data_IF_002299876306
#
_entry.id   IF_002299876306
#
_cell.length_a   1.000
_cell.length_b   1.000
_cell.length_c   1.000
_cell.angle_alpha   90.00
_cell.angle_beta   90.00
_cell.angle_gamma   90.00
#
_symmetry.space_group_name_H-M   'P 1'
#
loop_
_entity.id
_entity.type
_entity.pdbx_description
1 polymer ?
#
# COMPACT_ATOMS: atom_id res chain seq x y z
N UNK A 1 13.09 22.78 -4.27
CA UNK A 1 13.06 21.50 -4.52
C UNK A 1 12.06 20.69 -3.43
N UNK A 2 11.36 19.66 -3.73
CA UNK A 2 10.99 19.20 -2.54
C UNK A 2 11.74 18.67 -1.20
N UNK A 3 11.16 18.72 -0.03
CA UNK A 3 11.83 18.54 0.82
C UNK A 3 11.85 16.56 0.71
N UNK A 4 12.43 16.10 1.61
CA UNK A 4 12.85 14.38 1.83
C UNK A 4 11.65 13.98 1.99
N UNK A 5 10.88 14.38 3.17
CA UNK A 5 10.07 14.06 3.42
C UNK A 5 8.43 14.35 2.80
N UNK A 6 8.21 15.22 1.77
CA UNK A 6 7.73 14.89 0.88
C UNK A 6 7.97 14.29 -0.58
N UNK A 7 9.10 13.68 -0.55
CA UNK A 7 9.24 12.67 -1.69
C UNK A 7 9.11 11.56 -1.27
N UNK A 8 9.66 10.99 0.15
CA UNK A 8 9.15 9.85 1.02
C UNK A 8 7.39 9.55 0.98
N UNK A 9 6.81 10.79 1.38
CA UNK A 9 5.30 10.69 0.92
C UNK A 9 4.60 10.28 -0.29
N UNK A 10 5.18 10.98 -1.21
CA UNK A 10 4.78 11.10 -2.47
C UNK A 10 4.96 9.61 -3.19
N UNK A 11 6.37 8.61 -2.71
CA UNK A 11 6.84 7.68 -3.00
C UNK A 11 5.42 6.60 -2.47
N UNK A 12 5.55 6.15 -1.20
CA UNK A 12 4.43 5.71 -0.14
C UNK A 12 3.32 5.65 -1.09
N UNK A 13 2.42 6.92 -1.31
CA UNK A 13 1.33 6.97 -2.29
C UNK A 13 1.34 6.16 -3.66
N UNK A 14 2.57 6.81 -4.41
CA UNK A 14 2.46 6.21 -5.87
C UNK A 14 2.87 4.62 -5.65
N UNK A 15 3.77 3.98 -5.29
CA UNK A 15 4.08 2.84 -5.15
C UNK A 15 3.98 1.99 -4.03
N UNK A 16 3.37 2.42 -3.06
CA UNK A 16 2.60 1.61 -1.80
C UNK A 16 1.30 1.99 -1.72
N UNK A 17 0.02 3.20 -1.48
CA UNK A 17 -0.95 3.09 -1.60
C UNK A 17 -1.77 2.99 -2.84
N UNK A 18 -1.40 3.48 -3.59
CA UNK A 18 -2.33 3.46 -5.19
C UNK A 18 -2.33 1.91 -5.97
N UNK A 19 -0.93 1.51 -5.81
CA UNK A 19 -1.26 -0.01 -6.23
C UNK A 19 -2.24 -0.47 -5.21
N UNK A 20 -2.63 -0.58 -4.08
CA UNK A 20 -3.68 -0.75 -4.01
C UNK A 20 -5.57 -1.09 -4.52
N UNK A 21 -5.48 -0.65 -5.37
CA UNK A 21 -6.60 0.18 -6.18
C UNK A 21 -6.82 -1.11 -6.80
N UNK A 22 -5.53 -2.13 -7.10
CA UNK A 22 -5.73 -3.02 -7.70
C UNK A 22 -6.37 -4.50 -6.81
N UNK A 23 -6.01 -4.32 -5.96
CA UNK A 23 -6.62 -5.23 -4.82
C UNK A 23 -8.20 -4.85 -4.48
N UNK A 24 -8.31 -3.91 -4.63
CA UNK A 24 -9.49 -3.31 -4.52
C UNK A 24 -10.76 -3.49 -5.63
N UNK A 25 -10.41 -3.46 -6.54
CA UNK A 25 -10.94 -3.71 -8.00
C UNK A 25 -11.51 -5.13 -7.78
N UNK A 26 -10.32 -5.90 -7.59
CA UNK A 26 -10.41 -7.57 -8.06
C UNK A 26 -11.46 -7.85 -6.70
N UNK A 27 -11.03 -7.77 -4.97
CA UNK A 27 -11.44 -8.51 -4.17
C UNK A 27 -12.62 -7.87 -3.80
N UNK A 28 -13.10 -6.15 -3.91
CA UNK A 28 -14.65 -5.67 -3.91
C UNK A 28 -15.72 -6.46 -4.80
N UNK A 29 -16.93 -7.12 -4.48
CA UNK A 29 -17.47 -7.79 -5.72
C UNK A 29 -18.20 -6.82 -6.29
N UNK A 30 -18.62 -5.69 -5.90
CA UNK A 30 -19.21 -4.46 -6.24
C UNK A 30 -18.42 -4.23 -7.68
N UNK A 31 -17.18 -4.09 -7.35
CA UNK A 31 -15.95 -3.25 -8.16
C UNK A 31 -15.25 -4.09 -9.26
N UNK A 32 -15.73 -5.84 -8.72
CA UNK A 32 -15.24 -6.52 -9.67
C UNK A 32 -16.23 -6.76 -10.98
N UNK A 33 -17.36 -6.58 -10.33
CA UNK A 33 -18.66 -6.82 -11.48
C UNK A 33 -18.90 -5.71 -12.73
N UNK A 34 -17.97 -4.31 -12.13
CA UNK A 34 -18.08 -3.02 -13.15
C UNK A 34 -16.97 -2.52 -13.59
N UNK A 35 -16.16 -4.17 -13.31
CA UNK A 35 -14.76 -3.74 -14.27
C UNK A 35 -14.62 -5.21 -15.56
N UNK A 36 -16.42 -6.06 -15.24
CA UNK A 36 -16.06 -7.40 -16.44
C UNK A 36 -15.86 -6.63 -17.19
N UNK A 37 -14.85 -7.65 -18.80
CA UNK A 37 -14.93 -7.08 -19.77
C UNK A 37 -14.51 -5.44 -20.24
N UNK A 38 -14.13 -4.59 -19.38
CA UNK A 38 -13.64 -3.50 -19.22
C UNK A 38 -11.78 -3.66 -19.76
N UNK A 39 -11.85 -3.60 -21.10
CA UNK A 39 -10.09 -2.48 -21.13
C UNK A 39 -10.07 -1.46 -21.06
N UNK A 40 -9.21 -1.05 -20.39
CA UNK A 40 -8.40 0.18 -20.17
C UNK A 40 -7.16 0.90 -19.30
N UNK A 41 -7.05 2.13 -19.67
CA UNK A 41 -5.52 2.51 -18.98
C UNK A 41 -5.66 3.69 -18.12
N UNK A 42 -5.11 3.45 -17.43
CA UNK A 42 -5.34 4.90 -16.42
C UNK A 42 -3.92 5.11 -15.78
N UNK A 43 -4.00 6.57 -15.23
CA UNK A 43 -2.87 6.81 -15.19
C UNK A 43 -2.92 7.65 -13.81
N UNK A 44 -1.85 8.25 -12.88
CA UNK A 44 -1.69 8.91 -12.04
C UNK A 44 -0.46 9.78 -11.91
N UNK A 45 -0.38 10.64 -12.08
CA UNK A 45 1.32 11.43 -12.06
C UNK A 45 1.37 12.49 -11.21
N UNK A 46 2.46 13.04 -11.09
CA UNK A 46 2.91 14.21 -9.85
C UNK A 46 3.92 14.68 -10.90
N UNK A 47 4.29 16.26 -10.85
CA UNK A 47 5.56 16.48 -11.51
C UNK A 47 6.20 16.66 -10.34
N UNK A 48 7.67 16.44 -10.79
CA UNK A 48 9.08 16.46 -9.69
C UNK A 48 9.79 18.09 -9.88
N UNK A 49 9.76 18.14 -11.35
CA UNK A 49 10.08 19.28 -12.06
C UNK A 49 9.96 19.42 -12.59
N UNK A 50 10.21 20.42 -13.88
CA UNK A 50 9.66 20.78 -15.11
C UNK A 50 9.77 19.74 -16.30
N UNK A 51 10.26 19.36 -16.14
CA UNK A 51 10.80 17.66 -17.35
C UNK A 51 10.28 16.22 -16.79
N UNK A 52 10.40 15.99 -15.45
CA UNK A 52 10.32 15.01 -15.23
C UNK A 52 8.95 14.65 -13.80
N UNK A 53 8.06 13.79 -14.26
CA UNK A 53 7.45 13.52 -13.39
C UNK A 53 7.32 12.08 -13.03
N UNK A 54 7.16 11.83 -11.54
CA UNK A 54 6.53 10.43 -11.30
C UNK A 54 5.49 10.07 -11.51
N UNK A 55 4.76 8.89 -11.50
CA UNK A 55 3.74 8.21 -12.26
C UNK A 55 3.71 6.50 -11.31
N UNK A 56 2.38 6.46 -11.28
CA UNK A 56 1.60 4.80 -11.37
C UNK A 56 0.86 4.92 -12.43
N UNK A 57 0.66 3.40 -13.37
CA UNK A 57 -0.12 3.25 -14.65
C UNK A 57 -0.76 1.90 -14.06
N UNK A 58 -1.86 1.67 -14.35
CA UNK A 58 -2.69 0.62 -14.44
C UNK A 58 -3.25 0.39 -15.65
N UNK A 59 -3.36 -0.93 -16.40
CA UNK A 59 -3.45 -1.26 -17.32
C UNK A 59 -4.70 -2.80 -16.63
N UNK A 60 -5.94 -2.66 -17.52
CA UNK A 60 -7.00 -3.31 -17.22
C UNK A 60 -6.96 -3.75 -18.55
N UNK A 61 -7.03 -5.05 -18.87
CA UNK A 61 -7.37 -6.09 -20.04
C UNK A 61 -8.48 -7.30 -19.62
N UNK A 62 -10.02 -7.18 -19.90
CA UNK A 62 -10.53 -7.97 -19.82
C UNK A 62 -11.08 -7.93 -18.23
N UNK A 63 -10.87 -6.68 -17.66
CA UNK A 63 -11.11 -6.60 -16.23
C UNK A 63 -10.06 -7.05 -15.21
N UNK A 64 -8.94 -7.29 -15.86
CA UNK A 64 -7.83 -8.19 -14.84
C UNK A 64 -6.68 -6.56 -14.72
N UNK A 65 -6.55 -6.15 -13.69
CA UNK A 65 -5.65 -5.28 -13.13
C UNK A 65 -4.38 -5.57 -13.21
N UNK A 66 -3.61 -5.01 -14.19
CA UNK A 66 -1.89 -5.11 -13.73
C UNK A 66 -1.88 -3.77 -13.11
N UNK A 67 -0.33 -2.95 -12.39
CA UNK A 67 -0.19 -1.97 -11.53
C UNK A 67 1.74 -2.11 -11.97
N UNK A 68 1.90 -1.32 -12.88
CA UNK A 68 3.25 -0.48 -12.81
C UNK A 68 3.38 0.84 -12.23
N UNK A 69 5.02 0.76 -12.27
CA UNK A 69 5.36 2.08 -11.39
C UNK A 69 6.13 2.82 -12.49
N UNK A 70 6.06 4.04 -12.78
CA UNK A 70 6.09 4.87 -14.11
C UNK A 70 5.07 5.49 -14.68
N UNK A 71 5.52 6.11 -15.92
CA UNK A 71 4.64 6.66 -17.22
C UNK A 71 4.41 5.49 -17.73
N UNK A 72 3.05 5.26 -18.52
CA UNK A 72 2.53 4.83 -19.88
C UNK A 72 3.17 4.91 -20.77
N UNK A 73 3.97 4.25 -21.50
CA UNK A 73 4.64 4.64 -22.32
C UNK A 73 4.44 3.85 -23.53
N UNK A 74 3.45 2.74 -23.81
CA UNK A 74 2.46 2.43 -25.19
C UNK A 74 2.05 2.68 -25.93
N UNK A 75 1.70 2.16 -26.75
CA UNK A 75 0.97 2.93 -27.98
C UNK A 75 -0.43 3.40 -28.34
N UNK A 76 -1.23 3.04 -27.36
CA UNK A 76 -2.25 2.73 -26.86
C UNK A 76 -2.88 4.09 -26.15
N UNK A 77 -3.71 4.73 -25.86
CA UNK A 77 -3.77 6.17 -25.76
C UNK A 77 -4.54 6.19 -23.90
N UNK A 78 -4.13 6.97 -23.16
CA UNK A 78 -4.55 6.72 -21.81
C UNK A 78 -6.24 7.26 -21.79
N UNK A 79 -6.77 6.41 -21.12
CA UNK A 79 -8.10 6.63 -21.31
C UNK A 79 -8.33 7.57 -20.52
N UNK A 80 -8.08 7.91 -18.64
CA UNK A 80 -8.09 9.36 -17.99
C UNK A 80 -6.82 9.01 -17.21
N UNK A 81 -6.21 9.91 -16.89
CA UNK A 81 -5.25 10.66 -15.71
C UNK A 81 -5.51 11.37 -14.82
N UNK A 82 -5.08 11.40 -14.01
CA UNK A 82 -5.11 12.41 -12.95
C UNK A 82 -3.69 12.84 -12.55
N UNK A 83 -3.64 14.11 -13.23
CA UNK A 83 -1.78 14.94 -13.22
C UNK A 83 -1.59 15.58 -12.13
N UNK A 84 -0.74 15.65 -11.32
CA UNK A 84 -0.86 16.80 -10.11
C UNK A 84 0.52 17.42 -11.07
N UNK A 85 0.06 18.93 -10.34
CA UNK A 85 1.01 20.23 -10.52
C UNK A 85 2.46 20.19 -9.74
N UNK A 86 2.73 19.16 -8.51
CA UNK A 86 3.29 18.85 -8.05
C UNK A 86 3.01 17.57 -7.14
N UNK A 87 4.55 17.34 -6.57
CA UNK A 87 4.04 16.01 -5.62
C UNK A 87 3.61 16.49 -3.88
N UNK A 88 4.04 17.52 -3.31
CA UNK A 88 2.98 18.37 -2.73
C UNK A 88 1.24 18.06 -3.02
N UNK A 89 1.36 18.69 -4.04
CA UNK A 89 -0.24 18.69 -4.28
C UNK A 89 -1.01 17.44 -4.04
N UNK A 90 -0.34 16.56 -4.90
CA UNK A 90 -0.72 14.94 -4.47
C UNK A 90 -0.70 14.71 -3.45
N UNK A 91 0.34 15.07 -2.90
CA UNK A 91 0.41 14.09 -1.65
C UNK A 91 -0.87 14.62 -0.49
N UNK A 92 -1.05 16.04 -0.52
CA UNK A 92 -2.37 16.64 0.20
C UNK A 92 -3.48 16.12 -0.32
N UNK A 93 -3.77 15.88 -1.50
CA UNK A 93 -4.78 15.50 -2.24
C UNK A 93 -5.08 14.00 -1.84
N UNK A 94 -4.40 12.95 -1.51
CA UNK A 94 -4.17 11.85 -0.85
C UNK A 94 -4.27 11.70 0.54
N UNK A 95 -4.19 12.59 1.15
CA UNK A 95 -4.25 13.23 2.72
C UNK A 95 -5.71 13.59 2.87
N UNK A 96 -6.23 13.56 1.88
CA UNK A 96 -8.02 14.05 2.35
C UNK A 96 -8.15 15.88 2.28
N UNK A 97 -7.00 16.66 1.58
CA UNK A 97 -6.83 17.91 1.25
C UNK A 97 -7.06 18.47 0.09
N UNK A 98 -8.55 18.58 0.38
CA UNK A 98 -9.09 18.89 -1.27
C UNK A 98 -9.03 20.33 -2.52
N UNK A 99 -8.21 21.30 -1.61
CA UNK A 99 -7.57 22.29 -1.79
C UNK A 99 -6.64 22.25 -2.96
N UNK A 100 -5.80 20.82 -3.51
CA UNK A 100 -4.80 20.20 -4.20
C UNK A 100 -5.23 19.54 -5.47
N UNK A 101 -6.64 20.13 -6.21
CA UNK A 101 -6.96 18.69 -7.49
C UNK A 101 -6.26 18.52 -8.33
N UNK A 102 -6.44 17.57 -8.79
CA UNK A 102 -5.39 17.47 -10.09
C UNK A 102 -6.15 18.00 -11.88
N UNK A 103 -5.34 17.70 -12.89
CA UNK A 103 -5.77 18.03 -13.66
C UNK A 103 -6.57 16.68 -14.28
N UNK A 104 -7.63 16.67 -14.78
CA UNK A 104 -8.12 15.84 -15.20
C UNK A 104 -8.16 15.30 -16.56
N UNK A 105 -7.34 14.56 -17.11
CA UNK A 105 -7.47 14.08 -19.14
C UNK A 105 -8.04 13.09 -18.93
N UNK A 106 -9.81 13.22 -19.62
CA UNK A 106 -10.45 12.07 -19.53
C UNK A 106 -10.66 12.22 -21.53
N UNK A 107 -10.49 10.46 -21.46
CA UNK A 107 -10.64 10.41 -22.99
C UNK A 107 -11.70 9.77 -23.07
N UNK A 108 -12.27 8.81 -22.13
CA UNK A 108 -13.47 7.81 -22.03
C UNK A 108 -14.43 8.25 -20.62
N UNK A 109 -15.26 8.88 -20.28
CA UNK A 109 -16.03 9.35 -19.13
C UNK A 109 -16.58 8.39 -18.68
N UNK A 110 -17.04 7.40 -19.02
CA UNK A 110 -17.53 5.88 -18.53
C UNK A 110 -16.55 5.02 -17.80
N UNK A 111 -14.89 5.18 -18.46
CA UNK A 111 -13.70 4.54 -18.25
C UNK A 111 -13.52 5.38 -16.79
N UNK A 112 -13.78 6.81 -16.91
CA UNK A 112 -12.62 8.05 -15.71
C UNK A 112 -13.90 7.54 -14.37
N UNK A 113 -15.19 7.34 -14.74
CA UNK A 113 -16.17 7.36 -13.37
C UNK A 113 -15.77 5.75 -13.26
N UNK A 114 -15.47 4.71 -13.64
CA UNK A 114 -14.91 3.62 -13.03
C UNK A 114 -13.58 3.49 -12.33
N UNK A 115 -13.07 4.55 -12.75
CA UNK A 115 -11.56 4.57 -11.90
C UNK A 115 -11.38 5.26 -10.65
N UNK A 116 -12.33 6.04 -10.59
CA UNK A 116 -12.44 6.82 -9.50
C UNK A 116 -13.41 6.56 -8.42
N UNK A 117 -14.71 5.72 -8.99
CA UNK A 117 -14.93 4.69 -7.93
C UNK A 117 -13.80 3.86 -7.21
N UNK A 118 -12.96 3.05 -7.80
CA UNK A 118 -12.10 2.61 -6.96
C UNK A 118 -11.21 3.22 -6.10
N UNK A 119 -11.05 4.44 -6.60
CA UNK A 119 -10.21 5.41 -6.27
C UNK A 119 -10.90 6.23 -4.37
N UNK A 120 -11.77 6.51 -4.91
CA UNK A 120 -12.84 6.49 -3.50
C UNK A 120 -13.48 5.76 -2.99
N UNK A 121 -13.44 3.73 -2.97
CA UNK A 121 -13.44 3.34 -2.42
C UNK A 121 -12.06 2.88 -1.81
N UNK A 122 -11.19 2.94 -2.32
CA UNK A 122 -9.41 2.95 -1.29
C UNK A 122 -9.79 4.30 -0.35
N UNK A 123 -9.69 5.33 -0.80
CA UNK A 123 -9.88 6.23 0.31
C UNK A 123 -10.93 6.22 1.27
N UNK A 124 -12.13 5.97 1.19
CA UNK A 124 -13.43 5.29 2.23
C UNK A 124 -12.70 4.04 3.28
N UNK A 125 -12.21 2.89 2.40
CA UNK A 125 -11.31 1.96 3.04
C UNK A 125 -10.28 1.91 4.03
N UNK A 126 -9.08 3.05 3.50
CA UNK A 126 -8.21 3.51 4.20
C UNK A 126 -8.71 5.07 5.61
N UNK A 127 -9.65 5.27 5.18
CA UNK A 127 -9.87 6.46 6.63
C UNK A 127 -10.69 5.53 7.39
N UNK A 128 -11.30 4.28 7.86
CA UNK A 128 -11.33 4.03 8.83
C UNK A 128 -10.43 3.57 9.86
N UNK A 129 -10.94 4.63 10.86
CA UNK A 129 -10.22 4.55 12.04
C UNK A 129 -10.41 3.41 13.13
N UNK A 130 -11.21 2.54 13.32
CA UNK A 130 -11.58 1.60 14.14
C UNK A 130 -11.79 0.01 13.25
N UNK A 131 -12.11 -0.80 14.27
CA UNK A 131 -12.20 -1.86 13.36
C UNK A 131 -13.55 -2.24 13.05
N UNK A 132 -13.80 -2.26 12.21
CA UNK A 132 -15.36 -3.07 11.86
C UNK A 132 -15.65 -3.88 12.37
N UNK A 133 -17.09 -3.69 13.41
CA UNK A 133 -17.70 -4.44 14.23
C UNK A 133 -18.61 -5.22 13.21
N UNK A 134 -18.23 -6.89 13.73
CA UNK A 134 -19.27 -7.82 13.58
C UNK A 134 -19.57 -7.98 11.77
N UNK A 135 -18.21 -7.27 10.76
CA UNK A 135 -17.98 -7.97 9.71
C UNK A 135 -16.26 -8.34 9.55
N UNK A 136 -16.64 -9.35 9.47
CA UNK A 136 -15.15 -10.15 9.45
C UNK A 136 -14.75 -9.96 8.06
N UNK A 137 -15.62 -10.09 6.88
CA UNK A 137 -14.70 -9.76 5.55
C UNK A 137 -14.52 -8.21 5.01
N UNK A 138 -14.69 -7.67 5.47
CA UNK A 138 -14.44 -6.51 5.58
C UNK A 138 -13.07 -6.09 6.57
N UNK A 139 -12.89 -6.22 7.61
CA UNK A 139 -11.88 -6.57 8.34
C UNK A 139 -11.11 -7.32 7.73
N UNK A 140 -10.99 -8.36 7.44
CA UNK A 140 -10.26 -9.58 6.20
C UNK A 140 -9.53 -8.55 5.61
N UNK A 141 -10.37 -7.89 4.25
CA UNK A 141 -9.88 -7.07 3.46
C UNK A 141 -9.12 -5.48 3.95
N UNK A 142 -9.42 -5.17 5.08
CA UNK A 142 -8.43 -3.90 5.54
C UNK A 142 -6.93 -4.46 5.68
N UNK A 143 -7.16 -5.58 6.85
CA UNK A 143 -5.74 -6.30 6.97
C UNK A 143 -5.39 -6.13 5.81
N UNK A 144 -5.62 -6.89 4.84
CA UNK A 144 -4.68 -7.48 3.56
C UNK A 144 -4.38 -6.16 2.93
N UNK A 145 -5.05 -4.69 2.78
CA UNK A 145 -4.54 -3.45 2.33
C UNK A 145 -3.33 -2.84 3.10
N UNK A 146 -3.90 -2.97 4.37
CA UNK A 146 -2.71 -2.61 5.47
C UNK A 146 -1.47 -3.10 5.51
N UNK A 147 -1.68 -4.79 5.29
CA UNK A 147 -0.06 -5.76 5.28
C UNK A 147 0.43 -5.11 3.63
N UNK A 148 -0.47 -4.57 2.96
CA UNK A 148 0.58 -4.71 1.72
C UNK A 148 0.66 -3.13 1.33
N UNK A 149 0.04 -2.11 1.91
CA UNK A 149 0.68 -0.90 2.04
C UNK A 149 2.02 -0.79 2.82
N UNK A 150 2.02 -1.18 4.06
CA UNK A 150 3.32 -1.21 5.18
C UNK A 150 4.73 -2.28 4.58
N UNK A 151 4.12 -3.47 4.35
CA UNK A 151 5.59 -3.79 3.80
C UNK A 151 5.95 -3.42 2.10
N UNK A 152 5.30 -3.12 1.34
CA UNK A 152 5.40 -1.62 0.16
C UNK A 152 6.01 -0.70 0.62
N UNK A 153 5.15 -0.38 1.74
CA UNK A 153 6.40 1.00 1.99
C UNK A 153 7.10 1.22 2.69
N UNK A 154 7.24 0.39 3.68
CA UNK A 154 9.07 -0.06 4.03
C UNK A 154 9.91 -0.26 3.03
N UNK A 155 9.78 -0.95 2.28
CA UNK A 155 10.25 -1.58 0.85
C UNK A 155 11.04 0.12 0.05
N UNK A 156 10.15 0.82 -0.08
CA UNK A 156 10.15 2.20 -0.82
C UNK A 156 10.83 2.88 -0.13
N UNK A 157 10.97 3.12 1.38
CA UNK A 157 11.69 4.20 2.22
C UNK A 157 12.90 3.68 1.93
N UNK A 158 13.61 1.93 2.13
CA UNK A 158 14.62 1.67 1.81
C UNK A 158 14.83 2.19 0.68
N UNK A 159 14.28 2.10 -0.40
CA UNK A 159 14.84 2.45 -1.97
C UNK A 159 15.29 3.91 -2.49
N UNK A 160 14.69 4.50 -1.21
CA UNK A 160 14.62 5.77 -1.29
C UNK A 160 15.89 6.50 -0.42
N UNK A 161 15.92 5.13 -0.08
CA UNK A 161 17.53 5.76 0.68
C UNK A 161 17.13 6.59 2.54
N UNK A 162 15.88 6.13 2.88
CA UNK A 162 15.55 6.70 4.28
C UNK A 162 16.28 6.48 5.54
N UNK A 163 17.31 7.48 6.11
CA UNK A 163 18.16 7.06 6.87
C UNK A 163 18.16 5.80 7.55
N UNK A 164 17.27 5.73 8.67
CA UNK A 164 16.93 4.74 9.81
C UNK A 164 16.49 3.64 8.64
N UNK A 165 15.30 3.47 7.61
CA UNK A 165 14.96 1.82 7.29
C UNK A 165 16.63 1.60 6.23
N UNK A 166 17.24 2.41 5.48
CA UNK A 166 18.32 1.88 4.38
C UNK A 166 19.97 1.81 4.85
N UNK A 167 19.89 2.15 6.31
CA UNK A 167 21.17 1.68 7.16
C UNK A 167 20.51 0.63 7.55
N UNK A 168 19.59 0.22 8.34
CA UNK A 168 18.99 -1.23 8.77
C UNK A 168 19.34 -2.16 7.57
N UNK A 169 18.60 -1.74 6.27
CA UNK A 169 18.58 -2.93 5.31
C UNK A 169 20.41 -3.41 4.51
N UNK A 170 21.36 -2.07 4.91
CA UNK A 170 22.31 -2.21 4.48
C UNK A 170 23.02 -3.03 5.43
N UNK A 171 22.73 -3.55 6.86
CA UNK A 171 22.97 -4.43 7.70
C UNK A 171 22.18 -5.49 7.75
N UNK A 172 21.10 -5.91 7.23
CA UNK A 172 20.47 -6.93 6.99
C UNK A 172 21.28 -8.08 6.57
N UNK A 173 21.53 -9.54 6.64
CA UNK A 173 21.52 -10.45 6.08
C UNK A 173 19.83 -10.66 5.32
N UNK A 174 19.64 -11.86 4.83
CA UNK A 174 18.75 -12.65 3.90
C UNK A 174 17.98 -12.82 5.19
N UNK A 175 16.89 -11.86 4.90
CA UNK A 175 15.63 -12.19 6.01
C UNK A 175 14.49 -11.88 5.58
N UNK A 176 13.69 -12.36 5.57
CA UNK A 176 12.38 -12.39 5.58
C UNK A 176 10.94 -12.33 6.55
N UNK A 177 10.03 -10.84 6.71
CA UNK A 177 9.46 -10.24 7.28
C UNK A 177 8.18 -10.99 6.75
N UNK A 178 7.48 -11.45 7.74
CA UNK A 178 6.00 -11.50 7.42
C UNK A 178 4.87 -11.10 8.50
N UNK A 179 3.22 -10.94 7.63
CA UNK A 179 2.49 -10.87 8.52
C UNK A 179 1.43 -11.21 8.25
N UNK A 180 0.57 -11.93 9.01
CA UNK A 180 -0.10 -12.72 8.67
C UNK A 180 -1.85 -12.73 9.74
N UNK A 181 -2.78 -13.06 9.33
CA UNK A 181 -3.76 -13.89 9.81
C UNK A 181 -3.97 -14.97 10.50
N UNK A 182 -4.09 -16.01 11.25
CA UNK A 182 -4.11 -17.21 11.56
C UNK A 182 -5.01 -17.83 10.77
N UNK A 183 -5.46 -18.75 10.19
CA UNK A 183 -6.45 -19.15 9.16
C UNK A 183 -6.45 -18.63 7.54
N UNK A 184 -6.12 -17.22 7.33
CA UNK A 184 -5.99 -16.47 6.28
C UNK A 184 -5.14 -15.96 5.46
N UNK A 185 -4.77 -17.07 4.62
CA UNK A 185 -3.37 -16.72 4.26
C UNK A 185 -3.49 -15.96 3.20
N UNK A 186 -4.41 -15.46 2.40
CA UNK A 186 -4.55 -14.88 1.45
C UNK A 186 -4.59 -13.16 2.18
N UNK A 187 -4.89 -13.10 3.45
CA UNK A 187 -4.57 -11.69 4.43
C UNK A 187 -3.32 -11.66 4.60
N UNK A 188 -1.91 -12.46 3.75
CA UNK A 188 -0.54 -12.89 4.56
C UNK A 188 0.13 -11.53 3.21
N UNK A 189 1.31 -10.94 3.83
CA UNK A 189 2.07 -10.44 3.13
C UNK A 189 3.45 -10.46 3.64
N UNK A 190 4.63 -9.96 2.51
CA UNK A 190 6.13 -10.26 3.34
C UNK A 190 7.08 -9.23 2.71
N UNK A 191 7.79 -8.80 3.50
CA UNK A 191 9.06 -8.01 3.25
C UNK A 191 10.37 -9.01 3.15
N UNK A 192 11.32 -9.27 1.65
CA UNK A 192 12.69 -9.64 2.21
C UNK A 192 13.07 -8.68 2.16
N UNK A 193 14.47 -8.39 2.92
CA UNK A 193 15.76 -7.67 3.00
C UNK A 193 16.84 -8.75 2.75
N UNK A 194 17.70 -8.23 2.05
CA UNK A 194 19.12 -8.42 2.07
C UNK A 194 20.33 -7.21 1.24
N UNK A 195 21.44 -7.28 2.30
CA UNK A 195 22.22 -6.18 2.47
C UNK A 195 22.11 -5.16 1.00
N UNK A 196 20.97 -4.30 1.87
CA UNK A 196 21.02 -2.89 1.24
C UNK A 196 19.14 -3.31 0.17
N UNK A 197 19.10 -4.38 -0.05
CA UNK A 197 18.31 -4.34 -0.87
C UNK A 197 16.85 -5.09 -0.43
N UNK A 198 15.52 -4.66 -0.94
CA UNK A 198 14.47 -4.78 -0.39
C UNK A 198 13.35 -5.20 -1.38
N UNK A 199 12.34 -5.97 -0.79
CA UNK A 199 11.27 -6.31 -2.28
C UNK A 199 9.56 -6.89 -1.45
N UNK A 200 9.39 -5.60 -0.97
CA UNK A 200 7.84 -6.45 -0.82
C UNK A 200 7.14 -7.50 -1.41
N UNK A 201 6.35 -8.35 -0.89
CA UNK A 201 5.29 -9.58 -1.69
C UNK A 201 4.20 -9.77 -1.21
N UNK A 202 3.00 -10.24 -2.10
CA UNK A 202 2.15 -10.51 -1.40
C UNK A 202 1.38 -12.00 -1.10
N UNK A 203 0.66 -12.13 -0.87
CA UNK A 203 0.44 -13.61 0.17
C UNK A 203 1.92 -14.45 1.30
N UNK A 204 1.79 -15.46 1.13
CA UNK A 204 2.93 -16.07 2.13
C UNK A 204 4.65 -16.41 1.31
N UNK A 205 5.47 -16.22 1.85
CA UNK A 205 6.72 -16.55 1.65
C UNK A 205 6.95 -17.99 1.53
N UNK A 206 7.14 -18.06 0.24
CA UNK A 206 6.81 -20.06 0.15
C UNK A 206 9.06 -20.72 -0.27
N UNK A 207 9.74 -19.69 -0.30
CA UNK A 207 10.91 -20.09 -0.25
C UNK A 207 12.24 -20.56 0.89
N UNK A 208 11.26 -20.06 2.13
CA UNK A 208 11.74 -20.40 3.68
C UNK A 208 11.12 -20.38 4.12
N UNK A 209 11.01 -21.21 5.17
CA UNK A 209 10.59 -20.18 7.08
C UNK A 209 10.66 -18.99 7.31
N UNK A 210 10.22 -17.96 7.14
CA UNK A 210 10.37 -16.47 7.50
C UNK A 210 11.57 -16.51 8.76
N UNK A 211 11.74 -15.52 8.25
CA UNK A 211 13.21 -14.78 9.63
C UNK A 211 12.19 -14.39 10.49
N UNK A 212 10.90 -13.41 10.68
CA UNK A 212 10.06 -12.96 11.98
C UNK A 212 8.85 -12.94 11.37
N UNK A 213 8.10 -13.92 11.98
CA UNK A 213 5.99 -13.13 11.51
C UNK A 213 5.48 -12.72 12.37
N UNK A 214 4.59 -11.41 12.23
CA UNK A 214 3.56 -10.77 12.98
C UNK A 214 2.66 -11.24 12.61
N UNK A 215 2.02 -12.47 13.57
CA UNK A 215 0.83 -13.41 13.28
C UNK A 215 -0.17 -12.94 14.08
N UNK A 216 -1.18 -12.61 13.70
CA UNK A 216 -2.85 -12.33 14.48
C UNK A 216 -3.83 -13.27 14.80
N UNK A 217 -4.05 -13.64 15.59
CA UNK A 217 -5.18 -14.95 16.04
C UNK A 217 -6.07 -14.06 15.37
N UNK A 218 -6.70 -12.87 14.42
CA UNK A 218 -7.80 -12.45 14.28
C UNK A 218 -7.75 -11.08 13.34
N UNK A 219 -8.92 -10.75 12.42
CA UNK A 219 -8.85 -9.42 11.74
C UNK A 219 -8.76 -8.00 12.45
N UNK A 220 -9.45 -8.36 13.37
CA UNK A 220 -9.61 -7.42 14.07
C UNK A 220 -8.59 -7.25 15.04
N UNK A 221 -7.74 -8.12 15.90
CA UNK A 221 -6.75 -7.79 16.55
C UNK A 221 -5.96 -7.20 15.72
N UNK A 222 -5.30 -7.83 14.50
CA UNK A 222 -4.49 -7.25 13.68
C UNK A 222 -4.82 -6.03 13.53
N UNK A 223 -6.41 -5.17 12.98
CA UNK A 223 -6.33 -3.95 12.71
C UNK A 223 -6.38 -3.31 14.43
N UNK A 224 -6.52 -3.62 15.21
CA UNK A 224 -5.90 -2.74 16.39
C UNK A 224 -4.89 -2.17 16.68
N UNK A 225 -4.10 -3.57 16.15
CA UNK A 225 -2.46 -2.58 15.85
C UNK A 225 -2.32 -1.71 14.82
N UNK A 226 -2.77 -1.90 13.57
CA UNK A 226 -3.15 -1.23 12.55
C UNK A 226 -2.92 -0.23 12.52
N UNK A 227 -4.65 0.26 13.16
CA UNK A 227 -4.78 1.63 13.32
C UNK A 227 -4.80 2.25 14.58
N UNK A 228 -3.65 1.84 15.44
CA UNK A 228 -3.23 2.14 16.57
C UNK A 228 -3.99 2.78 17.67
N UNK A 229 -4.79 1.44 17.94
CA UNK A 229 -5.87 1.20 19.14
C UNK A 229 -5.17 0.21 20.67
N UNK A 230 -4.86 -0.28 19.68
CA UNK A 230 -4.35 -1.78 20.39
C UNK A 230 -2.70 -1.81 21.50
N UNK A 231 -2.89 -2.06 22.02
CA UNK A 231 -1.78 -2.44 22.94
C UNK A 231 -0.66 -3.82 22.29
N UNK A 232 0.49 -3.73 21.82
CA UNK A 232 1.07 -4.45 21.60
C UNK A 232 1.65 -5.71 22.42
N UNK A 233 2.08 -4.77 23.72
CA UNK A 233 2.22 -6.07 24.97
C UNK A 233 1.40 -6.66 25.64
N UNK A 234 0.27 -5.77 25.52
CA UNK A 234 -1.12 -6.68 26.24
C UNK A 234 -1.44 -7.86 25.34
N UNK A 235 -1.74 -7.30 23.94
CA UNK A 235 -2.13 -8.57 22.86
C UNK A 235 -1.45 -9.69 22.95
N UNK A 236 -0.11 -9.23 23.02
CA UNK A 236 1.23 -10.82 23.06
C UNK A 236 0.80 -11.30 24.32
N UNK A 237 0.87 -10.95 25.37
CA UNK A 237 0.26 -11.12 26.60
C UNK A 237 -1.03 -12.34 26.64
N UNK A 238 -1.76 -12.00 25.85
CA UNK A 238 -3.51 -12.38 25.59
C UNK A 238 -3.73 -13.29 24.57
N UNK A 239 -2.27 -13.68 23.60
CA UNK A 239 -1.81 -14.70 22.29
C UNK A 239 -2.65 -14.10 21.74
N UNK A 240 -3.32 -12.72 21.37
CA UNK A 240 -4.01 -11.88 20.10
C UNK A 240 -3.20 -11.99 19.20
N UNK A 241 -1.42 -11.62 19.20
CA UNK A 241 -0.38 -11.58 18.52
C UNK A 241 0.67 -12.04 18.97
N UNK A 242 1.25 -13.30 18.01
CA UNK A 242 2.02 -14.05 18.33
C UNK A 242 3.64 -13.49 17.49
N UNK A 243 4.51 -13.20 18.04
CA UNK A 243 5.53 -13.21 17.16
C UNK A 243 6.63 -13.89 16.46
N UNK A 244 6.19 -14.84 16.03
CA UNK A 244 7.72 -15.96 15.92
C UNK A 244 9.17 -14.94 15.27
N UNK A 245 9.59 -15.62 15.99
CA UNK A 245 11.30 -14.92 15.90
C UNK A 245 11.57 -14.13 16.91
N UNK A 246 12.62 -13.58 17.34
CA UNK A 246 13.43 -12.48 18.40
C UNK A 246 12.15 -11.02 18.40
N UNK A 247 12.06 -11.22 19.74
CA UNK A 247 10.95 -10.19 19.70
C UNK A 247 11.42 -8.58 19.17
N UNK A 248 12.78 -8.27 19.72
CA UNK A 248 13.38 -6.96 19.36
C UNK A 248 12.80 -6.50 17.75
N UNK A 249 13.13 -7.74 16.60
CA UNK A 249 12.60 -7.38 16.05
C UNK A 249 11.14 -7.37 15.20
N UNK A 250 10.51 -7.78 16.22
CA UNK A 250 8.84 -7.08 16.16
C UNK A 250 9.17 -5.39 16.47
N UNK A 251 9.63 -4.89 17.82
CA UNK A 251 9.67 -3.60 17.84
C UNK A 251 10.14 -2.74 16.29
N UNK A 252 11.55 -3.34 16.09
CA UNK A 252 11.82 -2.61 15.10
C UNK A 252 11.24 -2.44 13.56
N UNK A 253 10.28 -3.41 13.31
CA UNK A 253 9.06 -2.99 12.48
C UNK A 253 7.91 -2.23 12.61
N UNK A 254 7.72 -2.38 14.14
CA UNK A 254 6.82 -2.01 14.63
C UNK A 254 7.01 -0.25 14.42
N UNK A 255 8.38 0.27 14.41
CA UNK A 255 8.36 1.48 14.22
C UNK A 255 8.63 1.74 12.81
N UNK A 256 9.06 1.14 12.35
CA UNK A 256 9.03 1.17 10.23
C UNK A 256 7.51 1.29 10.27
N UNK A 257 6.86 0.39 10.70
CA UNK A 257 5.36 0.56 10.30
C UNK A 257 4.28 1.84 10.57
N UNK A 258 4.79 2.62 11.81
CA UNK A 258 4.24 3.68 12.21
C UNK A 258 5.20 4.74 11.49
N UNK A 259 6.23 4.51 11.06
CA UNK A 259 6.58 5.95 10.32
C UNK A 259 6.32 5.52 8.82
N UNK A 260 5.67 4.35 7.98
CA UNK A 260 4.75 4.93 6.84
C UNK A 260 3.74 5.20 7.19
N UNK A 261 2.98 4.73 8.47
CA UNK A 261 1.79 5.48 9.08
C UNK A 261 1.83 7.06 8.90
N UNK A 262 3.10 7.47 9.54
CA UNK A 262 2.85 8.69 9.58
C UNK A 262 2.75 9.33 8.68
N UNK A 263 3.88 9.32 7.42
CA UNK A 263 4.33 9.66 6.01
C UNK A 263 3.09 9.57 5.33
N UNK A 264 1.66 8.90 5.97
CA UNK A 264 0.83 8.92 4.97
C UNK A 264 -0.23 9.59 5.71
N UNK A 265 -0.95 9.61 6.77
CA UNK A 265 -1.53 10.74 7.45
C UNK A 265 -1.10 11.77 6.67
#
# INVERSE_FOLDING_TARGET
MASDETRYTNKIFMAAALPLMKTIATDVPELKKKFEGVNAIYQVSAKVNAEDKEAVHFIVENGEWSVKLGEYLGQEKIDAELAFSSMEKMNEFMKGKMTSLPKMKIKSFGKFTKFMAVLLKMSSLLSIAEPPENDEELSLLLCKLYFYLLSSGISQLNKMGHPQVHDWALKSPDRCYQWAVDGHPECTAYMRVKAGKSRAGRGEYKRSKPFFCMKFDCATSALKILLGTGDMFQMTANKQLIMEGAPEFGVQIGDYMMLVGSLAK
#
